data_IF_920794619503
#
_entry.id   IF_920794619503
#
_cell.length_a   1.000
_cell.length_b   1.000
_cell.length_c   1.000
_cell.angle_alpha   90.00
_cell.angle_beta   90.00
_cell.angle_gamma   90.00
#
_symmetry.space_group_name_H-M   'P 1'
#
loop_
_entity.id
_entity.type
_entity.pdbx_description
1 polymer ?
#
# COMPACT_ATOMS: atom_id res chain seq x y z
N UNK A 1 -43.56 -1.62 26.98
CA UNK A 1 -44.46 -0.91 25.87
C UNK A 1 -42.86 -1.47 24.65
N UNK A 2 -43.40 -2.66 24.01
CA UNK A 2 -42.26 -2.25 22.87
C UNK A 2 -42.96 -1.98 21.41
N UNK A 3 -42.09 -0.69 21.39
CA UNK A 3 -42.72 -0.06 19.84
C UNK A 3 -42.50 -0.80 18.55
N UNK A 4 -43.17 -1.36 17.98
CA UNK A 4 -43.28 -2.02 16.85
C UNK A 4 -41.94 -1.96 16.00
N UNK A 5 -40.83 -2.43 15.67
CA UNK A 5 -40.09 -2.44 14.85
C UNK A 5 -40.16 -2.42 13.62
N UNK A 6 -41.60 -3.05 13.03
CA UNK A 6 -42.21 -2.88 11.74
C UNK A 6 -42.33 -1.95 11.05
N UNK A 7 -42.73 -0.69 11.68
CA UNK A 7 -43.11 0.54 11.64
C UNK A 7 -41.88 1.94 11.22
N UNK A 8 -40.26 1.32 11.62
CA UNK A 8 -39.25 1.93 11.54
C UNK A 8 -38.45 1.39 10.40
N UNK A 9 -39.09 0.20 9.49
CA UNK A 9 -38.31 -0.58 8.74
C UNK A 9 -38.71 0.20 7.36
N UNK A 10 -40.22 0.23 7.89
CA UNK A 10 -41.28 0.75 6.36
C UNK A 10 -40.42 1.81 6.23
N UNK A 11 -40.05 2.69 7.05
CA UNK A 11 -39.96 4.62 7.07
C UNK A 11 -38.47 4.96 6.75
N UNK A 12 -37.86 3.41 5.83
CA UNK A 12 -36.76 3.01 5.52
C UNK A 12 -36.68 2.25 3.62
N UNK A 13 -38.31 2.56 3.08
CA UNK A 13 -38.19 2.29 1.71
C UNK A 13 -37.50 2.66 1.05
N UNK A 14 -36.03 2.57 0.67
CA UNK A 14 -35.53 3.33 -0.18
C UNK A 14 -36.17 3.42 -1.39
N UNK A 15 -36.51 4.58 -2.18
CA UNK A 15 -37.30 4.63 -2.97
C UNK A 15 -36.56 3.99 -4.56
N UNK A 16 -36.97 3.12 -5.27
CA UNK A 16 -36.22 2.69 -5.86
C UNK A 16 -35.54 3.26 -7.07
N UNK A 17 -36.45 4.38 -7.38
CA UNK A 17 -36.39 5.35 -8.30
C UNK A 17 -35.09 6.58 -8.14
N UNK A 18 -34.90 6.75 -6.64
CA UNK A 18 -34.32 7.96 -6.03
C UNK A 18 -32.94 6.93 -6.41
N UNK A 19 -32.49 5.73 -5.95
CA UNK A 19 -31.16 4.54 -6.06
C UNK A 19 -30.59 4.66 -7.79
N UNK A 20 -31.77 4.38 -8.43
CA UNK A 20 -31.84 4.44 -9.94
C UNK A 20 -31.11 5.66 -10.41
N UNK A 21 -31.72 7.09 -10.41
CA UNK A 21 -31.16 7.70 -10.94
C UNK A 21 -30.18 8.41 -10.24
N UNK A 22 -29.88 8.15 -8.91
CA UNK A 22 -28.49 8.35 -8.37
C UNK A 22 -27.05 7.15 -9.17
N UNK A 23 -27.54 6.55 -9.62
CA UNK A 23 -26.66 5.84 -10.38
C UNK A 23 -26.55 6.13 -12.00
N UNK A 24 -27.80 6.35 -12.32
CA UNK A 24 -27.28 6.82 -14.23
C UNK A 24 -26.87 8.35 -13.80
N UNK A 25 -27.00 9.18 -12.73
CA UNK A 25 -26.22 10.66 -12.49
C UNK A 25 -24.46 10.36 -12.39
N UNK A 26 -24.17 8.90 -11.43
CA UNK A 26 -23.13 8.99 -11.68
C UNK A 26 -22.24 7.63 -12.70
N UNK A 27 -23.13 7.46 -13.86
CA UNK A 27 -22.33 7.06 -15.05
C UNK A 27 -22.18 7.87 -15.64
N UNK A 28 -22.62 9.39 -15.76
CA UNK A 28 -22.16 10.32 -16.78
C UNK A 28 -20.32 10.16 -16.36
N UNK A 29 -20.22 9.92 -15.02
CA UNK A 29 -18.77 10.03 -14.77
C UNK A 29 -18.12 8.78 -15.40
N UNK A 30 -16.53 9.12 -16.09
CA UNK A 30 -15.90 8.16 -17.03
C UNK A 30 -15.03 7.34 -16.21
N UNK A 31 -14.55 7.21 -14.87
CA UNK A 31 -14.16 6.71 -14.09
C UNK A 31 -15.06 5.68 -13.51
N UNK A 32 -16.16 6.02 -13.01
CA UNK A 32 -17.40 4.97 -12.68
C UNK A 32 -18.26 4.45 -13.46
N UNK A 33 -18.16 4.56 -14.95
CA UNK A 33 -18.96 4.06 -16.05
C UNK A 33 -17.70 2.79 -16.48
N UNK A 34 -16.40 3.01 -16.65
CA UNK A 34 -15.12 1.73 -16.42
C UNK A 34 -15.24 0.92 -15.54
N UNK A 35 -15.42 1.27 -14.62
CA UNK A 35 -15.59 0.15 -13.12
C UNK A 35 -16.68 -0.72 -13.17
N UNK A 36 -17.84 -0.28 -13.32
CA UNK A 36 -19.07 -0.88 -13.77
C UNK A 36 -19.27 -1.70 -14.85
N UNK A 37 -18.48 -1.66 -16.29
CA UNK A 37 -18.16 -1.82 -17.14
C UNK A 37 -17.09 -3.20 -16.73
N UNK A 38 -16.47 -3.12 -15.90
CA UNK A 38 -15.74 -4.28 -15.42
C UNK A 38 -16.11 -5.04 -14.71
N UNK A 39 -16.96 -4.61 -14.03
CA UNK A 39 -17.70 -5.71 -12.93
C UNK A 39 -19.12 -6.60 -13.70
N UNK A 40 -19.29 -6.67 -14.65
CA UNK A 40 -19.80 -7.22 -15.67
C UNK A 40 -21.23 -8.33 -14.92
N UNK A 41 -21.87 -6.93 -13.93
CA UNK A 41 -23.04 -7.72 -12.68
C UNK A 41 -24.05 -6.62 -13.97
N UNK A 42 -25.05 -6.98 -13.39
CA UNK A 42 -26.74 -6.63 -13.33
C UNK A 42 -27.36 -4.66 -13.29
N UNK A 43 -27.92 -4.31 -13.61
CA UNK A 43 -27.64 -3.45 -13.05
C UNK A 43 -28.75 -3.35 -12.02
N UNK A 44 -29.43 -4.05 -11.88
CA UNK A 44 -29.96 -3.95 -10.25
C UNK A 44 -29.36 -4.84 -9.14
N UNK A 45 -28.13 -5.17 -9.35
CA UNK A 45 -27.14 -5.15 -8.27
C UNK A 45 -26.27 -4.19 -7.93
N UNK A 46 -25.51 -3.62 -9.08
CA UNK A 46 -24.48 -2.62 -9.15
C UNK A 46 -25.53 -0.60 -8.61
N UNK A 47 -26.71 -0.86 -8.68
CA UNK A 47 -27.81 0.42 -7.62
C UNK A 47 -27.38 0.24 -6.62
N UNK A 48 -27.63 -1.30 -5.82
CA UNK A 48 -27.31 -1.18 -4.12
C UNK A 48 -25.76 -0.68 -3.58
N UNK A 49 -25.07 -0.62 -4.75
CA UNK A 49 -23.24 -0.30 -4.53
C UNK A 49 -23.24 0.93 -5.19
N UNK A 50 -24.37 2.19 -5.36
CA UNK A 50 -23.73 3.00 -6.16
C UNK A 50 -22.71 4.05 -5.48
N UNK A 51 -23.20 4.65 -4.29
CA UNK A 51 -22.22 5.15 -3.41
C UNK A 51 -20.75 4.47 -3.16
N UNK A 52 -20.70 3.06 -3.08
CA UNK A 52 -18.92 2.34 -3.07
C UNK A 52 -18.24 2.48 -3.79
N UNK A 53 -19.19 1.98 -5.24
CA UNK A 53 -18.54 2.69 -6.35
C UNK A 53 -18.21 3.58 -6.51
N UNK A 54 -18.64 4.84 -6.14
CA UNK A 54 -18.56 5.77 -5.96
C UNK A 54 -17.14 6.33 -5.31
N UNK A 55 -17.21 5.87 -4.55
CA UNK A 55 -15.59 6.07 -3.54
C UNK A 55 -14.49 5.41 -4.00
N UNK A 56 -14.76 4.15 -4.64
CA UNK A 56 -13.70 3.64 -5.63
C UNK A 56 -13.73 4.45 -7.00
N UNK A 57 -14.48 5.11 -7.81
CA UNK A 57 -13.69 5.81 -8.47
C UNK A 57 -13.27 6.96 -8.53
N UNK A 58 -13.46 7.97 -7.13
CA UNK A 58 -12.83 8.79 -6.50
C UNK A 58 -11.55 8.34 -6.49
N UNK A 59 -11.29 7.75 -5.45
CA UNK A 59 -10.16 7.32 -5.01
C UNK A 59 -8.91 6.24 -6.41
N UNK A 60 -9.36 5.95 -7.24
CA UNK A 60 -8.97 5.69 -8.78
C UNK A 60 -8.32 7.01 -9.72
N UNK A 61 -9.50 8.07 -9.58
CA UNK A 61 -9.32 9.49 -9.76
C UNK A 61 -7.76 10.28 -9.12
N UNK A 62 -8.00 9.79 -8.00
CA UNK A 62 -6.57 10.59 -7.15
C UNK A 62 -5.32 9.90 -7.59
N UNK A 63 -5.28 8.29 -7.33
CA UNK A 63 -4.09 7.63 -8.17
C UNK A 63 -3.71 8.00 -9.56
N UNK A 64 -4.22 8.17 -10.41
CA UNK A 64 -3.94 8.97 -12.27
C UNK A 64 -3.35 9.89 -11.91
N UNK A 65 -3.71 10.78 -10.54
CA UNK A 65 -2.45 12.06 -10.53
C UNK A 65 -1.85 11.81 -9.23
N UNK A 66 -1.37 10.79 -8.72
CA UNK A 66 -0.49 10.72 -7.85
C UNK A 66 0.70 10.31 -8.58
N UNK A 67 1.96 11.33 -7.95
CA UNK A 67 3.71 11.02 -7.94
C UNK A 67 3.85 10.38 -7.42
N UNK A 68 4.10 10.21 -6.15
CA UNK A 68 4.39 9.35 -5.04
C UNK A 68 3.31 8.95 -4.15
N UNK A 69 3.95 8.19 -2.94
CA UNK A 69 3.12 7.72 -1.96
C UNK A 69 3.02 8.78 -0.87
N UNK A 70 3.65 9.74 -0.93
CA UNK A 70 3.42 10.98 0.08
C UNK A 70 2.40 11.72 -0.22
N UNK A 71 2.26 12.03 -1.60
CA UNK A 71 0.76 12.57 -1.85
C UNK A 71 0.08 12.08 -2.38
N UNK A 72 -0.17 10.68 -1.41
CA UNK A 72 -1.59 10.34 -1.16
C UNK A 72 -2.82 10.50 -0.95
N UNK A 73 -3.76 10.84 -1.82
CA UNK A 73 -5.20 11.40 -1.36
C UNK A 73 -5.86 10.47 -0.80
N UNK A 74 -5.78 9.32 -1.27
CA UNK A 74 -6.49 8.21 -1.01
C UNK A 74 -6.81 8.17 1.13
N UNK A 75 -8.00 7.50 1.24
CA UNK A 75 -8.71 7.29 2.74
C UNK A 75 -7.61 6.37 3.77
N UNK A 76 -7.00 5.22 2.74
CA UNK A 76 -5.73 4.80 3.58
C UNK A 76 -4.91 4.84 2.09
N UNK A 77 -3.68 5.79 2.69
CA UNK A 77 -2.16 5.91 2.43
C UNK A 77 -1.65 4.60 1.40
N UNK A 78 -1.56 4.96 -0.07
CA UNK A 78 -0.73 3.37 -0.35
C UNK A 78 -1.54 2.50 -1.00
N UNK A 79 -3.21 2.62 -0.69
CA UNK A 79 -3.98 1.98 -0.96
C UNK A 79 -5.07 2.60 -1.78
N UNK A 80 -5.72 1.39 -2.89
CA UNK A 80 -6.84 1.91 -3.63
C UNK A 80 -8.06 1.23 -3.15
N UNK A 81 -9.50 2.02 -2.53
CA UNK A 81 -10.58 0.91 -2.57
C UNK A 81 -11.29 0.36 -3.77
N UNK A 82 -11.12 -0.89 -4.04
CA UNK A 82 -11.63 -1.45 -5.83
C UNK A 82 -12.43 -2.47 -5.57
N UNK A 83 -13.63 -2.63 -6.40
CA UNK A 83 -14.70 -3.22 -6.48
C UNK A 83 -14.11 -4.68 -6.88
N UNK A 84 -14.65 -5.35 -6.54
CA UNK A 84 -14.11 -6.66 -7.30
C UNK A 84 -15.32 -8.01 -7.34
N UNK A 85 -15.47 -8.62 -8.29
CA UNK A 85 -17.01 -9.83 -7.74
C UNK A 85 -15.94 -11.10 -7.49
N UNK A 86 -16.40 -12.00 -6.69
CA UNK A 86 -15.89 -13.19 -5.81
C UNK A 86 -16.99 -13.75 -5.52
N UNK A 87 -17.44 -14.93 -6.26
CA UNK A 87 -18.61 -16.21 -6.24
C UNK A 87 -19.63 -15.40 -6.59
N UNK A 88 -19.72 -14.72 -7.76
CA UNK A 88 -20.80 -13.68 -8.22
C UNK A 88 -21.40 -12.45 -7.18
N UNK A 89 -20.57 -12.34 -6.20
CA UNK A 89 -20.73 -10.80 -5.10
C UNK A 89 -19.92 -10.24 -5.59
N UNK A 90 -20.67 -8.84 -5.65
CA UNK A 90 -19.36 -7.79 -5.04
C UNK A 90 -18.78 -7.47 -3.87
N UNK A 91 -17.68 -7.56 -3.98
CA UNK A 91 -16.98 -7.28 -2.83
C UNK A 91 -15.93 -5.73 -2.61
N UNK A 92 -15.71 -5.25 -1.82
CA UNK A 92 -15.25 -4.44 -1.45
C UNK A 92 -13.54 -4.79 -0.88
N UNK A 93 -12.52 -4.71 -1.63
CA UNK A 93 -11.37 -4.17 -0.52
C UNK A 93 -10.49 -3.45 -1.32
N UNK A 94 -9.00 -2.78 0.20
CA UNK A 94 -8.15 -2.12 -0.22
C UNK A 94 -7.50 -2.67 -0.71
N UNK A 95 -6.79 -2.39 -2.33
CA UNK A 95 -5.55 -2.94 -3.07
C UNK A 95 -4.47 -2.17 -3.24
N UNK A 96 -3.14 -2.61 -2.33
CA UNK A 96 -2.15 -1.95 -2.78
C UNK A 96 -2.04 -1.48 -3.66
N UNK A 97 -1.54 0.08 -4.04
CA UNK A 97 -1.11 0.54 -5.05
C UNK A 97 0.32 0.35 -5.79
N UNK A 98 0.77 1.18 -6.90
CA UNK A 98 2.27 0.66 -7.16
C UNK A 98 2.80 1.16 -6.41
N UNK A 99 2.57 2.60 -5.98
CA UNK A 99 3.94 2.63 -5.09
C UNK A 99 3.94 2.51 -3.58
N UNK A 100 3.34 1.49 -2.98
CA UNK A 100 3.11 0.85 -1.80
C UNK A 100 3.80 -0.57 -2.30
N UNK A 101 3.07 -1.44 -3.82
CA UNK A 101 3.85 -2.40 -3.96
C UNK A 101 5.43 -2.42 -3.90
N UNK A 102 6.17 -1.02 -4.50
CA UNK A 102 7.48 -1.08 -4.57
C UNK A 102 8.24 -0.95 -3.35
N UNK A 103 7.48 0.03 -2.57
CA UNK A 103 7.75 0.00 -1.05
C UNK A 103 7.91 -1.46 -0.23
N UNK A 104 7.45 -2.08 -0.36
CA UNK A 104 7.49 -3.22 0.40
C UNK A 104 8.25 -4.67 -0.75
N UNK A 105 8.15 -4.33 -1.89
CA UNK A 105 8.96 -4.90 -2.06
C UNK A 105 10.59 -4.88 -2.23
N UNK A 106 10.90 -3.16 -1.93
CA UNK A 106 12.24 -3.12 -1.84
C UNK A 106 12.62 -2.74 0.25
N UNK A 107 11.51 -3.26 0.65
CA UNK A 107 11.46 -3.28 2.06
C UNK A 107 11.40 -4.87 2.79
N UNK A 108 11.14 -5.42 1.87
CA UNK A 108 11.01 -7.25 1.86
C UNK A 108 11.83 -7.91 2.96
N UNK A 109 13.24 -7.54 2.43
CA UNK A 109 14.18 -8.17 2.92
C UNK A 109 14.48 -7.88 4.76
N UNK A 110 13.37 -7.16 5.32
CA UNK A 110 13.45 -6.85 6.72
C UNK A 110 12.33 -7.26 7.38
N UNK A 111 11.35 -8.35 6.58
CA UNK A 111 10.59 -9.23 6.91
C UNK A 111 10.94 -9.88 7.32
N UNK A 112 12.58 -10.25 6.73
CA UNK A 112 13.05 -11.65 6.94
C UNK A 112 14.31 -11.36 8.19
N UNK A 113 14.38 -10.33 8.84
CA UNK A 113 15.58 -10.37 9.97
C UNK A 113 14.43 -9.83 11.44
N UNK A 114 14.38 -10.82 12.32
CA UNK A 114 13.82 -10.99 13.09
C UNK A 114 15.14 -10.48 14.33
N UNK A 115 14.68 -9.35 15.07
CA UNK A 115 15.52 -8.06 15.98
C UNK A 115 14.97 -8.35 17.49
N UNK A 116 15.65 -8.81 18.65
CA UNK A 116 15.01 -9.01 19.60
C UNK A 116 16.02 -7.62 20.58
N UNK A 117 15.87 -6.84 21.21
CA UNK A 117 16.00 -6.05 21.65
C UNK A 117 17.44 -4.70 21.08
N UNK A 118 16.90 -4.78 20.04
CA UNK A 118 17.88 -4.17 18.79
C UNK A 118 17.52 -2.44 19.47
N UNK A 119 18.53 -1.85 19.56
CA UNK A 119 17.88 -0.34 19.33
C UNK A 119 17.50 0.15 18.11
N UNK A 120 16.93 1.28 18.01
CA UNK A 120 16.59 1.57 16.99
C UNK A 120 17.05 2.46 15.94
N UNK A 121 18.24 2.96 16.27
CA UNK A 121 19.39 3.37 15.66
C UNK A 121 20.44 2.30 14.71
N UNK A 122 20.39 1.07 15.45
CA UNK A 122 20.84 0.16 14.85
C UNK A 122 19.89 -0.44 13.16
N UNK A 123 18.40 -0.43 13.83
CA UNK A 123 17.76 -0.44 12.75
C UNK A 123 17.47 -0.10 11.95
N UNK A 124 17.87 1.32 11.96
CA UNK A 124 17.34 2.12 10.92
C UNK A 124 19.30 3.08 10.48
N UNK A 125 20.14 1.92 11.07
CA UNK A 125 21.42 2.13 10.23
C UNK A 125 21.38 2.08 8.40
N UNK A 126 22.29 2.53 8.10
CA UNK A 126 22.44 3.13 6.33
C UNK A 126 23.87 3.62 6.12
N UNK A 127 24.04 2.75 5.20
CA UNK A 127 25.44 3.33 4.81
C UNK A 127 25.85 5.33 4.62
N UNK A 128 24.88 5.28 4.32
CA UNK A 128 24.61 7.11 4.11
C UNK A 128 25.06 7.55 5.37
N UNK A 129 24.59 7.40 6.73
CA UNK A 129 25.02 7.48 7.97
C UNK A 129 26.62 7.32 8.91
N UNK A 130 27.53 6.15 8.03
CA UNK A 130 28.43 6.26 7.98
C UNK A 130 29.71 7.32 8.03
N UNK A 131 30.32 7.81 9.22
CA UNK A 131 30.67 8.80 9.83
C UNK A 131 32.49 8.27 8.51
N UNK A 132 32.20 9.22 7.47
CA UNK A 132 33.54 9.17 6.88
C UNK A 132 34.55 9.38 7.15
N UNK A 133 34.94 10.27 8.24
CA UNK A 133 35.77 11.52 8.52
C UNK A 133 37.23 10.56 8.86
N UNK A 134 37.54 9.52 9.62
CA UNK A 134 38.35 8.68 9.76
C UNK A 134 38.44 7.98 8.83
N UNK A 135 39.99 7.84 8.54
CA UNK A 135 41.10 7.65 7.54
C UNK A 135 40.81 5.94 7.55
N UNK A 136 40.87 5.62 9.11
CA UNK A 136 40.67 4.02 9.38
C UNK A 136 39.83 3.21 8.68
N UNK A 137 38.48 4.00 8.87
CA UNK A 137 37.63 3.14 8.28
C UNK A 137 37.04 3.40 6.61
N UNK A 138 37.76 4.56 5.96
CA UNK A 138 37.53 4.65 4.75
C UNK A 138 37.91 3.52 3.57
N UNK A 139 38.99 2.40 4.28
CA UNK A 139 38.94 1.25 3.51
C UNK A 139 37.93 -0.29 3.38
N UNK A 140 37.67 -0.08 4.92
CA UNK A 140 36.74 -0.81 5.21
C UNK A 140 35.38 -0.48 4.32
N UNK A 141 35.16 1.01 4.42
CA UNK A 141 33.96 1.34 3.54
C UNK A 141 33.71 1.37 2.44
N UNK A 142 35.24 1.79 1.31
CA UNK A 142 35.56 0.58 0.27
C UNK A 142 34.90 -0.57 -0.08
N UNK A 143 35.72 -1.26 0.86
CA UNK A 143 35.54 -2.81 0.81
C UNK A 143 34.13 -3.41 1.08
N UNK A 144 33.16 -2.93 1.77
CA UNK A 144 32.08 -2.74 2.14
C UNK A 144 31.23 -2.31 0.58
N UNK A 145 31.37 -1.22 0.22
CA UNK A 145 31.00 -0.54 -0.79
C UNK A 145 30.67 -1.77 -2.45
N UNK A 146 32.26 -2.37 -2.52
CA UNK A 146 32.85 -3.59 -3.49
C UNK A 146 31.79 -4.60 -3.44
N UNK A 147 31.42 -4.78 -1.77
CA UNK A 147 30.85 -6.37 -1.35
C UNK A 147 29.42 -6.25 -2.41
N UNK A 148 28.86 -5.23 -1.56
CA UNK A 148 27.50 -4.82 -1.85
C UNK A 148 27.13 -4.78 -3.23
N UNK A 149 28.05 -4.09 -3.97
CA UNK A 149 27.93 -4.02 -5.65
C UNK A 149 27.71 -5.69 -6.01
N UNK A 150 28.74 -6.73 -5.77
CA UNK A 150 28.82 -7.87 -6.11
C UNK A 150 27.49 -8.77 -5.87
N UNK A 151 27.09 -8.58 -4.44
CA UNK A 151 25.45 -9.01 -4.25
C UNK A 151 24.44 -8.83 -5.39
N UNK A 152 23.91 -6.96 -5.32
CA UNK A 152 23.21 -6.51 -6.22
C UNK A 152 24.10 -7.55 -7.66
N UNK A 153 24.68 -7.74 -8.06
CA UNK A 153 25.05 -8.30 -9.48
C UNK A 153 25.21 -9.24 -9.19
N UNK A 154 24.59 -10.33 -8.56
CA UNK A 154 24.56 -12.03 -8.02
C UNK A 154 25.76 -12.47 -8.23
N UNK A 155 26.85 -11.73 -8.21
CA UNK A 155 28.41 -12.33 -8.23
C UNK A 155 28.53 -13.41 -6.70
N UNK A 156 29.00 -13.95 -6.95
CA UNK A 156 29.59 -14.94 -5.78
C UNK A 156 30.74 -13.93 -4.79
N UNK A 157 30.51 -13.83 -4.05
CA UNK A 157 31.35 -13.31 -2.73
C UNK A 157 31.20 -14.20 -1.70
N UNK A 158 32.93 -14.38 -1.27
CA UNK A 158 32.61 -14.54 0.74
C UNK A 158 32.42 -13.47 1.38
N UNK A 159 31.69 -14.03 2.14
CA UNK A 159 31.72 -13.35 3.49
C UNK A 159 32.46 -12.60 4.07
N UNK A 160 31.60 -11.61 4.86
CA UNK A 160 32.77 -10.49 5.37
C UNK A 160 33.07 -11.04 6.99
N UNK A 161 33.55 -10.80 7.64
CA UNK A 161 34.43 -11.26 8.78
C UNK A 161 34.87 -9.68 9.54
N UNK A 162 34.28 -8.61 10.65
CA UNK A 162 34.88 -7.45 10.93
C UNK A 162 35.49 -7.88 12.34
N UNK A 163 36.46 -7.89 12.68
CA UNK A 163 37.00 -7.08 13.82
C UNK A 163 37.63 -5.94 14.03
N UNK A 164 37.55 -5.61 15.55
CA UNK A 164 38.03 -4.41 15.82
C UNK A 164 37.78 -4.79 17.68
N UNK A 165 38.13 -3.77 18.50
CA UNK A 165 37.68 -3.19 19.75
C UNK A 165 36.24 -3.10 19.71
N UNK A 166 35.95 -3.52 21.30
CA UNK A 166 34.37 -2.93 21.76
C UNK A 166 34.27 -1.43 21.51
N UNK A 167 32.59 -1.14 21.02
CA UNK A 167 32.83 -0.05 20.63
C UNK A 167 33.05 0.63 19.26
N UNK A 168 33.71 -0.14 18.74
CA UNK A 168 34.13 0.69 17.68
C UNK A 168 33.05 0.37 16.34
N UNK A 169 31.64 0.08 16.64
CA UNK A 169 31.12 0.49 15.60
C UNK A 169 30.96 -0.80 14.81
N UNK A 170 31.07 -1.70 14.96
CA UNK A 170 31.09 -3.02 13.99
C UNK A 170 29.55 -3.63 14.21
N UNK A 171 28.82 -2.82 14.75
CA UNK A 171 27.42 -4.06 14.80
C UNK A 171 26.54 -2.96 14.26
N UNK A 172 26.96 -1.46 13.76
CA UNK A 172 26.45 -0.49 12.92
C UNK A 172 26.22 -0.50 11.68
N UNK A 173 27.48 -1.29 11.36
CA UNK A 173 27.98 -1.03 9.65
C UNK A 173 27.61 -2.90 9.32
#
# INVERSE_FOLDING_TARGET
MMKDTKNIINKYSFDRYELERNFDIEMEDETFKKLVSKLKLSKDELIKYTSRIKDASLELKNCANCKNIMECKNNICGYVYYPSVLQDNLVFSYVPCKYKKKLDNDTKYQDNIISFDMPKEIINASMKNIYTDDKNRLETIKWLTIFIKKIENNEKSKGLFLTGNFGCGKTYV
#
